data_IF_920875087452
#
_entry.id   IF_920875087452
#
_cell.length_a   1.000
_cell.length_b   1.000
_cell.length_c   1.000
_cell.angle_alpha   90.00
_cell.angle_beta   90.00
_cell.angle_gamma   90.00
#
_symmetry.space_group_name_H-M   'P 1'
#
loop_
_entity.id
_entity.type
_entity.pdbx_description
1 polymer ?
#
# COMPACT_ATOMS: atom_id res chain seq x y z
N UNK A 1 -7.48 2.92 -6.35
CA UNK A 1 -7.53 1.74 -5.32
C UNK A 1 -7.68 0.36 -6.10
N UNK A 2 -7.25 -0.38 -6.11
CA UNK A 2 -7.90 -2.02 -6.70
C UNK A 2 -7.74 -2.76 -5.57
N UNK A 3 -8.43 -3.36 -5.62
CA UNK A 3 -8.84 -4.61 -4.46
C UNK A 3 -8.81 -5.80 -5.26
N UNK A 4 -7.92 -6.72 -4.41
CA UNK A 4 -7.80 -8.32 -5.19
C UNK A 4 -8.34 -9.23 -3.95
N UNK A 5 -9.17 -10.01 -4.31
CA UNK A 5 -9.54 -10.82 -3.30
C UNK A 5 -8.71 -11.68 -2.64
N UNK A 6 -7.98 -12.57 -3.72
CA UNK A 6 -6.90 -13.10 -2.92
C UNK A 6 -4.87 -13.05 -3.72
N UNK A 7 -4.50 -13.47 -3.30
CA UNK A 7 -2.81 -13.36 -3.34
C UNK A 7 -2.91 -13.91 -5.37
N UNK A 8 -3.33 -15.10 -5.10
CA UNK A 8 -3.39 -15.82 -6.02
C UNK A 8 -4.10 -14.99 -7.93
N UNK A 9 -5.18 -13.73 -7.06
CA UNK A 9 -5.60 -13.36 -8.24
C UNK A 9 -4.69 -12.08 -8.49
N UNK A 10 -4.52 -11.39 -7.50
CA UNK A 10 -3.00 -10.83 -8.07
C UNK A 10 -1.91 -10.94 -8.26
N UNK A 11 -1.74 -11.98 -8.32
CA UNK A 11 -0.47 -12.84 -9.21
C UNK A 11 -0.89 -13.02 -10.82
N UNK A 12 -2.52 -13.23 -11.07
CA UNK A 12 -2.90 -14.07 -12.20
C UNK A 12 -3.03 -12.22 -13.17
N UNK A 13 -3.49 -11.47 -12.37
CA UNK A 13 -3.40 -10.07 -13.01
C UNK A 13 -2.52 -9.31 -13.49
N UNK A 14 -1.42 -9.48 -13.08
CA UNK A 14 0.32 -8.73 -12.62
C UNK A 14 1.33 -9.96 -13.45
N UNK A 15 0.66 -10.67 -13.68
CA UNK A 15 2.35 -11.71 -14.29
C UNK A 15 2.93 -11.40 -15.25
N UNK A 16 2.94 -10.25 -15.93
CA UNK A 16 3.86 -9.98 -16.76
C UNK A 16 4.55 -8.49 -16.50
N UNK A 17 4.08 -8.04 -15.60
CA UNK A 17 4.97 -7.09 -14.67
C UNK A 17 6.26 -7.33 -13.91
N UNK A 18 7.49 -6.89 -14.45
CA UNK A 18 8.70 -7.14 -13.44
C UNK A 18 8.56 -6.17 -11.98
N UNK A 19 7.57 -5.22 -12.35
CA UNK A 19 7.63 -4.44 -10.42
C UNK A 19 6.53 -5.71 -9.86
N UNK A 20 5.59 -5.92 -10.06
CA UNK A 20 4.95 -6.70 -9.66
C UNK A 20 5.57 -8.48 -9.34
N UNK A 21 6.30 -8.96 -10.06
CA UNK A 21 7.22 -9.99 -9.72
C UNK A 21 7.93 -9.95 -7.93
N UNK A 22 8.50 -8.41 -8.67
CA UNK A 22 8.79 -8.62 -7.21
C UNK A 22 8.08 -8.38 -5.73
N UNK A 23 6.69 -8.01 -5.86
CA UNK A 23 5.98 -7.85 -5.44
C UNK A 23 5.39 -9.49 -4.86
N UNK A 24 5.68 -10.03 -5.80
CA UNK A 24 5.19 -11.75 -5.19
C UNK A 24 6.36 -11.99 -4.48
N UNK A 25 7.89 -12.06 -4.79
CA UNK A 25 8.92 -12.78 -4.28
C UNK A 25 8.69 -11.77 -2.94
N UNK A 26 8.52 -10.77 -2.62
CA UNK A 26 8.47 -10.21 -1.17
C UNK A 26 7.30 -11.04 -0.20
N UNK A 27 6.06 -11.07 -0.80
CA UNK A 27 5.12 -12.10 -0.60
C UNK A 27 5.40 -13.49 -0.13
N UNK A 28 6.19 -14.28 -1.16
CA UNK A 28 6.42 -15.55 -0.72
C UNK A 28 7.82 -15.79 0.13
N UNK A 29 8.14 -14.46 0.58
CA UNK A 29 9.21 -14.89 2.10
C UNK A 29 8.91 -13.96 2.80
N UNK A 30 7.95 -14.15 3.31
CA UNK A 30 7.10 -13.29 4.45
C UNK A 30 7.35 -14.41 5.79
N UNK A 31 7.64 -16.09 5.68
CA UNK A 31 8.07 -16.72 6.06
C UNK A 31 9.01 -16.51 6.87
N UNK A 32 10.14 -15.71 6.54
CA UNK A 32 11.48 -15.36 6.82
C UNK A 32 12.08 -13.75 7.46
N UNK A 33 10.65 -13.35 7.61
CA UNK A 33 10.42 -11.79 8.18
C UNK A 33 10.41 -11.75 9.61
N UNK A 34 11.10 -10.42 10.45
CA UNK A 34 10.30 -9.72 11.46
C UNK A 34 9.31 -9.28 11.44
N UNK A 35 8.42 -9.42 12.13
CA UNK A 35 7.73 -8.39 11.94
C UNK A 35 8.40 -6.60 12.84
N UNK A 36 7.52 -6.07 12.33
CA UNK A 36 8.40 -4.53 12.05
C UNK A 36 9.71 -4.02 11.54
N UNK A 37 10.50 -5.22 10.89
CA UNK A 37 11.57 -4.83 10.28
C UNK A 37 11.60 -4.58 8.69
N UNK A 38 11.88 -3.28 8.65
CA UNK A 38 12.05 -3.07 6.67
C UNK A 38 12.88 -4.03 6.27
N UNK A 39 12.53 -4.44 5.24
CA UNK A 39 13.10 -5.11 3.93
C UNK A 39 13.41 -4.46 2.87
N UNK A 40 14.30 -4.96 1.66
CA UNK A 40 14.00 -4.02 0.11
C UNK A 40 14.58 -5.59 -0.37
N UNK A 41 14.03 -5.13 -1.60
CA UNK A 41 14.76 -5.69 -3.28
C UNK A 41 15.08 -4.96 -4.16
N UNK A 42 16.21 -4.75 -3.75
CA UNK A 42 17.19 -3.95 -4.33
C UNK A 42 16.68 -2.13 -3.98
N UNK A 43 16.48 -1.62 -5.39
CA UNK A 43 15.97 -0.13 -5.52
C UNK A 43 14.52 -0.55 -5.75
N UNK A 44 14.16 -1.38 -5.77
CA UNK A 44 12.63 -2.41 -6.46
C UNK A 44 11.38 -1.64 -5.62
N UNK A 45 11.58 -2.26 -4.10
CA UNK A 45 10.61 -2.21 -3.08
C UNK A 45 11.13 -1.72 -1.95
N UNK A 46 10.61 -1.18 -0.59
CA UNK A 46 11.09 -1.49 0.39
C UNK A 46 9.36 -2.37 0.88
N UNK A 47 9.90 -3.23 2.32
CA UNK A 47 8.47 -4.35 2.85
C UNK A 47 8.58 -4.38 4.07
N UNK A 48 7.60 -4.82 4.86
CA UNK A 48 7.49 -5.34 6.36
C UNK A 48 6.13 -5.51 6.37
N UNK A 49 6.36 -6.86 7.55
CA UNK A 49 5.10 -6.89 8.47
C UNK A 49 4.66 -5.81 9.48
N UNK A 50 3.50 -5.74 9.18
CA UNK A 50 2.90 -4.26 10.30
C UNK A 50 1.76 -5.00 10.79
N UNK A 51 1.76 -5.21 12.44
CA UNK A 51 1.04 -6.22 13.12
C UNK A 51 0.57 -5.12 13.94
N UNK A 52 -0.38 -4.79 14.18
CA UNK A 52 -1.60 -3.33 15.60
C UNK A 52 -2.52 -2.57 14.96
N UNK A 53 -2.74 -2.01 15.61
CA UNK A 53 -4.41 -1.13 15.29
C UNK A 53 -3.49 0.15 14.31
N UNK A 54 -3.71 0.50 13.27
CA UNK A 54 -3.52 1.66 12.59
C UNK A 54 -3.64 3.26 13.43
N UNK A 55 -2.67 3.72 13.26
CA UNK A 55 -3.47 5.20 13.73
C UNK A 55 -4.63 5.76 13.11
N UNK A 56 -5.33 5.98 13.74
CA UNK A 56 -7.03 6.86 13.33
C UNK A 56 -6.86 8.20 13.02
N UNK A 57 -6.20 8.75 11.80
CA UNK A 57 -6.02 9.73 11.21
C UNK A 57 -7.09 11.27 10.69
N UNK A 58 -7.21 12.52 10.94
CA UNK A 58 -8.27 13.34 10.21
C UNK A 58 -7.54 13.90 8.92
N UNK A 59 -6.08 13.54 8.65
CA UNK A 59 -6.04 13.56 6.83
C UNK A 59 -5.86 12.34 6.51
N UNK A 60 -5.99 12.39 5.06
CA UNK A 60 -5.75 11.45 3.80
C UNK A 60 -3.87 11.60 3.88
N UNK A 61 -3.28 10.32 3.60
CA UNK A 61 -1.89 10.79 2.86
C UNK A 61 -1.94 10.05 1.44
N UNK A 62 -1.11 11.00 0.93
CA UNK A 62 -1.00 10.65 -0.36
C UNK A 62 0.32 10.29 -1.07
N UNK A 63 1.01 9.35 -1.57
CA UNK A 63 2.29 9.23 -2.26
C UNK A 63 2.84 9.62 -3.82
N UNK A 64 4.07 9.93 -4.23
CA UNK A 64 3.81 10.29 -5.24
C UNK A 64 5.19 9.74 -6.30
N UNK A 65 6.20 9.04 -5.37
CA UNK A 65 7.16 8.44 -5.83
C UNK A 65 7.19 6.53 -5.34
N UNK A 66 6.08 5.96 -4.37
CA UNK A 66 5.85 4.81 -4.77
C UNK A 66 4.31 4.67 -4.63
N UNK A 67 3.81 3.31 -5.01
CA UNK A 67 2.64 2.85 -4.88
C UNK A 67 2.67 2.02 -3.24
N UNK A 68 1.85 2.27 -2.62
CA UNK A 68 1.58 1.46 -1.76
C UNK A 68 0.62 0.15 -2.13
N UNK A 69 1.22 -1.21 -2.05
CA UNK A 69 0.46 -2.57 -1.58
C UNK A 69 0.20 -3.13 -0.47
N UNK A 70 -0.98 -3.14 0.20
CA UNK A 70 -1.40 -4.10 0.84
C UNK A 70 -1.95 -5.47 1.22
N UNK A 71 -1.19 -6.61 1.44
CA UNK A 71 -1.58 -7.61 1.44
C UNK A 71 -1.39 -8.51 3.18
N UNK A 72 -3.09 -8.56 3.11
CA UNK A 72 -3.76 -8.81 4.58
C UNK A 72 -3.73 -10.11 5.04
N UNK A 73 -2.97 -10.65 6.16
CA UNK A 73 -2.42 -11.72 6.70
C UNK A 73 -3.28 -12.12 7.85
N UNK A 74 -3.83 -11.32 8.24
CA UNK A 74 -4.52 -11.83 9.52
C UNK A 74 -5.40 -10.33 9.88
N UNK A 75 -7.00 -10.54 10.36
CA UNK A 75 -8.21 -9.63 10.66
C UNK A 75 -8.59 -8.51 9.28
N UNK A 76 -9.19 -7.32 9.95
CA UNK A 76 -9.72 -7.12 8.59
C UNK A 76 -9.49 -4.93 9.33
N UNK A 77 -9.30 -4.08 8.02
CA UNK A 77 -8.90 -2.70 8.49
C UNK A 77 -10.05 -1.98 7.85
N UNK A 78 -10.91 -1.34 8.30
CA UNK A 78 -11.29 0.28 7.37
C UNK A 78 -10.46 1.29 7.40
N UNK A 79 -10.40 1.22 5.50
CA UNK A 79 -9.59 2.38 4.86
C UNK A 79 -11.17 3.58 4.30
N UNK A 80 -10.65 4.30 4.06
CA UNK A 80 -11.45 5.41 3.89
C UNK A 80 -10.46 6.16 2.32
N UNK A 81 -11.02 5.75 1.10
CA UNK A 81 -9.40 6.33 -0.12
C UNK A 81 -10.71 7.42 -0.73
N UNK A 82 -9.81 8.42 -1.69
CA UNK A 82 -10.38 9.27 -2.62
C UNK A 82 -9.49 9.89 -3.45
N UNK A 83 -9.59 10.49 -4.91
CA UNK A 83 -8.78 10.66 -5.79
C UNK A 83 -8.19 12.02 -5.15
N UNK A 84 -7.04 12.18 -5.14
CA UNK A 84 -6.32 13.89 -4.72
C UNK A 84 -6.94 14.44 -5.39
N UNK A 85 -7.61 14.65 -6.78
CA UNK A 85 -7.96 15.88 -7.02
C UNK A 85 -9.27 16.18 -6.97
N UNK A 86 -9.73 15.49 -5.90
CA UNK A 86 -11.08 15.89 -5.16
C UNK A 86 -10.73 16.06 -3.84
N UNK A 87 -9.67 16.30 -3.67
CA UNK A 87 -9.40 16.51 -1.73
C UNK A 87 -9.02 17.95 -1.20
N UNK A 88 -8.69 18.59 -0.47
CA UNK A 88 -7.92 19.45 -0.54
C UNK A 88 -6.57 19.93 0.45
N UNK A 89 -5.65 20.21 0.13
CA UNK A 89 -3.83 20.40 0.38
C UNK A 89 -3.80 20.86 1.48
N UNK A 90 -3.49 19.84 2.84
CA UNK A 90 -3.28 20.04 3.95
C UNK A 90 -1.76 20.81 4.25
N UNK A 91 -0.72 19.79 3.95
CA UNK A 91 0.36 19.83 3.80
C UNK A 91 0.94 19.24 2.74
N UNK A 92 1.93 20.47 2.13
CA UNK A 92 2.51 20.09 1.11
C UNK A 92 3.46 18.93 1.02
N UNK A 93 3.61 18.42 -0.55
CA UNK A 93 4.63 16.85 0.00
C UNK A 93 5.91 17.56 -0.04
N UNK A 94 6.48 16.36 1.05
CA UNK A 94 7.61 16.12 1.58
C UNK A 94 8.38 15.07 1.04
N UNK A 95 9.32 15.48 0.12
CA UNK A 95 10.09 14.39 -1.05
C UNK A 95 10.98 13.33 0.44
N UNK A 96 11.11 13.89 1.48
CA UNK A 96 12.00 13.09 2.75
C UNK A 96 11.27 11.62 2.90
N UNK A 97 9.46 11.50 3.06
CA UNK A 97 8.81 11.16 3.57
C UNK A 97 8.40 10.24 2.13
N UNK A 98 8.34 10.77 0.95
CA UNK A 98 7.26 10.78 0.21
C UNK A 98 5.70 10.67 0.55
N UNK A 99 5.29 12.03 1.09
CA UNK A 99 4.02 11.86 1.88
C UNK A 99 3.82 13.53 1.28
N UNK A 100 2.35 13.77 0.99
CA UNK A 100 0.99 15.25 1.17
C UNK A 100 0.46 14.46 2.13
N UNK A 101 -0.67 15.63 3.08
CA UNK A 101 -1.67 15.31 3.68
C UNK A 101 -2.69 16.31 2.96
N UNK A 102 -4.04 15.49 2.93
CA UNK A 102 -5.49 16.39 2.12
C UNK A 102 -6.75 16.16 2.58
N UNK A 103 -7.12 17.17 3.73
CA UNK A 103 -8.54 17.26 3.63
C UNK A 103 -9.76 16.75 2.80
N UNK A 104 -10.41 16.30 3.63
CA UNK A 104 -12.31 15.73 2.34
C UNK A 104 -12.67 14.86 2.59
N UNK A 105 -13.42 13.87 2.51
CA UNK A 105 -14.05 12.77 2.19
C UNK A 105 -13.86 11.93 1.09
N UNK A 106 -13.96 10.61 1.30
CA UNK A 106 -13.67 9.47 0.21
C UNK A 106 -14.64 8.22 0.82
N UNK A 107 -14.32 7.47 -0.41
CA UNK A 107 -15.42 6.01 -0.55
C UNK A 107 -14.56 5.35 1.12
N UNK A 108 -15.43 4.72 1.98
CA UNK A 108 -14.99 3.76 3.09
C UNK A 108 -15.15 2.48 2.63
N UNK A 109 -14.03 1.76 2.45
CA UNK A 109 -14.26 0.22 2.07
C UNK A 109 -13.41 -0.40 3.23
N UNK A 110 -13.68 -1.96 3.52
CA UNK A 110 -13.06 -2.75 4.40
C UNK A 110 -12.59 -3.72 3.86
N UNK A 111 -11.24 -3.94 4.04
CA UNK A 111 -9.99 -4.61 4.06
C UNK A 111 -10.02 -5.55 4.94
N UNK A 112 -10.01 -6.85 4.09
CA UNK A 112 -9.60 -8.17 5.32
C UNK A 112 -8.56 -9.20 4.68
N UNK A 113 -8.78 -10.37 5.80
CA UNK A 113 -7.43 -11.67 5.59
C UNK A 113 -7.79 -11.90 4.40
N UNK A 114 -6.42 -12.14 3.40
CA UNK A 114 -6.42 -12.70 2.04
C UNK A 114 -6.27 -11.71 1.06
N UNK A 115 -7.04 -10.76 1.31
CA UNK A 115 -6.95 -9.47 0.07
C UNK A 115 -5.74 -8.81 0.18
N UNK A 116 -5.52 -8.56 -1.36
CA UNK A 116 -4.52 -7.13 -1.67
C UNK A 116 -4.97 -6.33 -2.31
N UNK A 117 -4.46 -5.14 -1.54
CA UNK A 117 -5.32 -3.71 -1.48
C UNK A 117 -3.84 -2.74 -2.14
N UNK A 118 -3.97 -2.36 -3.75
CA UNK A 118 -3.22 -1.15 -4.36
C UNK A 118 -3.45 0.26 -4.34
N UNK A 119 -2.68 0.76 -4.02
CA UNK A 119 -2.98 2.31 -3.81
C UNK A 119 -2.01 2.91 -4.80
N UNK A 120 -2.41 3.30 -6.08
CA UNK A 120 -1.85 4.43 -6.97
C UNK A 120 -1.44 5.54 -6.34
N UNK A 121 -0.33 6.32 -7.35
CA UNK A 121 -0.58 7.71 -6.75
C UNK A 121 -1.25 8.74 -7.33
N UNK A 122 -2.38 8.58 -7.66
CA UNK A 122 -3.53 9.36 -7.77
C UNK A 122 -4.34 9.37 -6.78
N UNK A 123 -4.46 8.35 -5.76
CA UNK A 123 -5.06 7.85 -4.53
C UNK A 123 -4.66 9.13 -3.33
N UNK A 124 -5.60 9.17 -2.31
CA UNK A 124 -5.30 8.99 -1.33
C UNK A 124 -6.09 8.75 -0.62
N UNK A 125 -5.20 8.12 1.06
CA UNK A 125 -6.25 6.75 2.00
C UNK A 125 -5.69 7.12 3.28
N UNK A 126 -6.83 6.89 4.26
CA UNK A 126 -6.65 7.12 5.81
C UNK A 126 -6.97 5.78 6.56
N UNK A 127 -6.50 5.60 7.29
CA UNK A 127 -6.96 3.80 7.88
C UNK A 127 -7.82 4.82 9.84
N UNK A 128 -9.12 3.93 9.72
CA UNK A 128 -9.51 4.22 10.94
C UNK A 128 -9.30 3.95 12.27
N UNK A 129 -8.45 2.76 12.28
CA UNK A 129 -7.82 2.58 13.35
C UNK A 129 -8.99 1.62 14.35
N UNK A 130 -9.64 0.66 14.19
CA UNK A 130 -10.68 0.05 14.19
C UNK A 130 -10.25 -1.17 14.43
N UNK A 131 -9.57 -2.18 14.24
CA UNK A 131 -9.39 -3.50 14.65
C UNK A 131 -7.82 -3.92 14.35
N UNK A 132 -7.29 -4.73 15.13
CA UNK A 132 -6.06 -4.93 14.87
C UNK A 132 -5.98 -5.94 13.42
N UNK A 133 -5.00 -5.62 12.87
CA UNK A 133 -4.41 -5.95 11.71
C UNK A 133 -3.11 -6.49 11.43
N UNK A 134 -2.36 -7.86 10.78
CA UNK A 134 -1.37 -8.17 10.94
C UNK A 134 -1.54 -8.24 8.93
N UNK A 135 -0.67 -7.35 8.57
CA UNK A 135 -0.56 -7.41 7.03
C UNK A 135 1.04 -7.11 6.49
N UNK A 136 0.84 -7.11 5.30
CA UNK A 136 2.48 -6.86 4.52
C UNK A 136 2.04 -5.54 4.08
N UNK A 137 2.92 -4.49 4.26
CA UNK A 137 2.99 -2.94 3.41
C UNK A 137 4.58 -3.32 2.77
N UNK A 138 4.09 -2.95 1.26
CA UNK A 138 5.19 -2.84 0.68
C UNK A 138 4.91 -1.84 -0.15
N UNK A 139 5.97 -0.53 -0.22
CA UNK A 139 6.53 0.64 -1.00
C UNK A 139 6.94 0.57 -2.11
N UNK A 140 6.25 0.51 -3.28
CA UNK A 140 6.60 -0.10 -4.58
C UNK A 140 7.37 1.15 -5.21
N UNK A 141 8.55 1.36 -5.68
CA UNK A 141 8.94 2.23 -6.64
C UNK A 141 8.06 2.53 -8.35
N UNK A 142 7.85 4.04 -8.73
CA UNK A 142 7.24 4.28 -9.90
C UNK A 142 8.12 4.44 -10.67
N UNK A 143 9.55 4.40 -10.32
CA UNK A 143 10.69 5.51 -11.32
C UNK A 143 10.67 4.56 -12.76
N UNK A 144 10.69 4.98 -13.46
CA UNK A 144 11.10 4.08 -15.19
C UNK A 144 12.40 3.61 -15.40
N UNK A 145 12.89 3.99 -14.49
CA UNK A 145 14.46 3.67 -14.78
C UNK A 145 14.78 1.98 -14.65
N UNK A 146 13.86 1.16 -13.73
CA UNK A 146 13.73 -0.09 -13.17
C UNK A 146 12.68 -1.15 -13.59
N UNK A 147 11.75 -0.51 -14.12
CA UNK A 147 10.70 -1.53 -14.85
C UNK A 147 9.87 -1.30 -15.81
N UNK A 148 10.71 -1.21 -17.31
CA UNK A 148 9.72 -0.93 -18.30
C UNK A 148 8.99 -2.36 -18.21
N UNK A 149 7.68 -1.93 -17.91
CA UNK A 149 6.77 -3.41 -18.64
C UNK A 149 6.65 -2.51 -20.02
N UNK A 150 7.23 -2.81 -20.87
CA UNK A 150 6.49 -3.14 -22.43
C UNK A 150 5.58 -4.30 -23.22
#
# INVERSE_FOLDING_TARGET
MIILDNLDHFKSVYRDGRKWNRCIEAIDNIGNLKDGVMYSIGDSLVYMIADGVAENTDTFEGNRRYFDVHYYLEGRETVEVADKSELELVHAYADETDREYLAGHGEIKQLCEGQVAVFDNSKAYRFHGDNRVRKVVLKVTIEDGYFLNK
#
